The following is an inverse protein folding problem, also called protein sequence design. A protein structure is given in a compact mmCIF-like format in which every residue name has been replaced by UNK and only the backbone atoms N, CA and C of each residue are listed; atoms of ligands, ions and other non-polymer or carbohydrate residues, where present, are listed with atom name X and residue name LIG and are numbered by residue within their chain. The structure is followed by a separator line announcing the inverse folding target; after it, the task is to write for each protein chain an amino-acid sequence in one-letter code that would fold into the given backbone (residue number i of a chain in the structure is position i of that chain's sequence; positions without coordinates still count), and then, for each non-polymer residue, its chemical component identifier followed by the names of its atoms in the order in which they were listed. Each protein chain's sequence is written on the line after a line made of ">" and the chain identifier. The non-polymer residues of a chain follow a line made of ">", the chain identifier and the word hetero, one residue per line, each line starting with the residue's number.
data_IF_992421621229
#
_entry.id   IF_992421621229
#
_cell.length_a   1.000
_cell.length_b   1.000
_cell.length_c   1.000
_cell.angle_alpha   90.00
_cell.angle_beta   90.00
_cell.angle_gamma   90.00
#
_symmetry.space_group_name_H-M   'P 1'
#
loop_
_entity.id
_entity.type
_entity.pdbx_description
1 polymer ?
#
# COMPACT_ATOMS: atom_id res chain seq x y z
N UNK A 1 -21.78 -24.59 -10.42
CA UNK A 1 -21.41 -23.50 -9.71
C UNK A 1 -20.68 -24.58 -8.52
N UNK A 2 -19.58 -24.69 -8.19
CA UNK A 2 -18.66 -25.36 -7.30
C UNK A 2 -18.25 -24.35 -5.83
N UNK A 3 -18.13 -23.38 -6.13
CA UNK A 3 -17.16 -22.34 -4.60
C UNK A 3 -18.17 -21.18 -4.51
N UNK A 4 -19.12 -21.05 -4.69
CA UNK A 4 -19.44 -19.93 -4.72
C UNK A 4 -18.88 -18.61 -4.71
N UNK A 5 -17.83 -18.63 -5.92
CA UNK A 5 -17.13 -17.43 -5.68
C UNK A 5 -17.25 -16.35 -6.23
N UNK A 6 -16.96 -15.11 -5.85
CA UNK A 6 -17.23 -13.76 -6.04
C UNK A 6 -15.88 -12.92 -6.82
N UNK A 7 -16.34 -11.89 -7.52
CA UNK A 7 -15.64 -11.14 -8.45
C UNK A 7 -15.66 -9.54 -7.85
N UNK A 8 -14.86 -9.17 -7.92
CA UNK A 8 -14.87 -7.70 -7.54
C UNK A 8 -13.45 -6.94 -7.88
N UNK A 9 -13.68 -5.91 -7.80
CA UNK A 9 -12.74 -4.54 -8.55
C UNK A 9 -12.14 -3.84 -7.42
N UNK A 10 -11.51 -3.30 -7.56
CA UNK A 10 -10.99 -1.63 -6.66
C UNK A 10 -9.58 -1.16 -7.40
N UNK A 11 -9.97 0.28 -6.71
CA UNK A 11 -9.50 1.36 -7.57
C UNK A 11 -7.68 1.44 -7.49
N UNK A 12 -7.14 1.74 -8.20
CA UNK A 12 -5.51 1.61 -7.73
C UNK A 12 -4.76 2.67 -6.78
N UNK A 13 -5.54 3.05 -6.25
CA UNK A 13 -5.25 3.55 -4.84
C UNK A 13 -5.00 2.91 -3.98
N UNK A 14 -6.81 2.04 -4.03
CA UNK A 14 -7.04 1.31 -3.19
C UNK A 14 -5.26 0.08 -3.11
N UNK A 15 -5.56 -0.11 -3.84
CA UNK A 15 -4.36 -1.55 -4.57
C UNK A 15 -2.80 -1.29 -3.94
N UNK A 16 -2.49 0.47 -3.86
CA UNK A 16 -1.36 0.68 -3.96
C UNK A 16 -1.32 1.02 -2.58
N UNK A 17 -2.63 1.49 -1.53
CA UNK A 17 -2.35 1.54 -0.17
C UNK A 17 -2.65 0.21 0.40
N UNK A 18 -3.25 -0.63 0.03
CA UNK A 18 -2.83 -2.16 0.65
C UNK A 18 -1.80 -2.61 0.68
N UNK A 19 -0.46 -2.03 -0.97
CA UNK A 19 0.86 -2.62 -1.18
C UNK A 19 1.49 -1.91 0.32
N UNK A 20 1.20 -0.54 0.09
CA UNK A 20 2.03 0.24 1.48
C UNK A 20 2.05 -0.56 3.08
N UNK A 21 0.25 -1.01 3.31
CA UNK A 21 0.13 -1.71 4.13
C UNK A 21 0.86 -3.25 4.88
N UNK A 22 0.86 -3.83 3.57
CA UNK A 22 1.44 -5.12 3.52
C UNK A 22 2.96 -5.05 3.84
N UNK A 23 3.44 -3.66 2.98
CA UNK A 23 5.13 -2.95 3.56
C UNK A 23 5.38 -3.14 4.63
N UNK A 24 4.23 -2.14 5.82
CA UNK A 24 4.14 -2.14 6.99
C UNK A 24 4.50 -3.17 7.68
N UNK A 25 4.06 -4.41 7.23
CA UNK A 25 3.59 -5.63 8.13
C UNK A 25 4.98 -6.41 7.94
N UNK A 26 6.28 -6.09 7.04
CA UNK A 26 7.62 -6.42 6.98
C UNK A 26 7.57 -7.36 5.55
N UNK A 27 6.61 -7.96 5.06
CA UNK A 27 6.25 -8.34 3.76
C UNK A 27 6.07 -7.41 2.70
N UNK A 28 6.51 -7.93 1.11
CA UNK A 28 6.34 -7.16 0.02
C UNK A 28 5.84 -7.83 -1.26
N UNK A 29 4.91 -6.77 -1.64
CA UNK A 29 4.71 -7.68 -3.20
C UNK A 29 4.82 -6.61 -4.14
N UNK A 30 4.62 -6.53 -5.58
CA UNK A 30 3.92 -5.93 -6.65
C UNK A 30 2.54 -5.29 -6.31
N UNK A 31 2.59 -4.18 -7.20
CA UNK A 31 0.93 -3.58 -7.54
C UNK A 31 -0.17 -4.81 -7.46
N UNK A 32 -0.16 -5.53 -8.27
CA UNK A 32 -1.03 -6.30 -8.99
C UNK A 32 -1.46 -7.65 -7.71
N UNK A 33 -0.36 -8.40 -7.13
CA UNK A 33 -1.01 -8.83 -5.50
C UNK A 33 -1.12 -8.42 -4.80
N UNK A 34 -1.26 -7.23 -4.45
CA UNK A 34 -2.15 -6.37 -3.16
C UNK A 34 -3.43 -5.90 -3.52
N UNK A 35 -3.94 -6.59 -4.88
CA UNK A 35 -5.57 -6.65 -5.02
C UNK A 35 -5.84 -7.01 -4.26
N UNK A 36 -5.32 -8.75 -3.87
CA UNK A 36 -6.56 -9.68 -3.24
C UNK A 36 -6.25 -9.11 -1.85
N UNK A 37 -5.37 -8.03 -1.15
CA UNK A 37 -5.97 -7.66 0.13
C UNK A 37 -6.50 -6.05 0.34
N UNK A 38 -7.07 -5.64 -1.12
CA UNK A 38 -7.72 -4.45 -1.00
C UNK A 38 -8.67 -4.75 -0.92
N UNK A 39 -8.83 -6.12 -2.02
CA UNK A 39 -10.00 -6.98 -1.99
C UNK A 39 -10.88 -7.60 -0.95
N UNK A 40 -9.73 -7.86 -0.05
CA UNK A 40 -10.41 -8.35 1.02
C UNK A 40 -10.77 -7.64 2.30
N UNK A 41 -10.37 -6.36 1.97
CA UNK A 41 -10.66 -5.08 2.93
C UNK A 41 -12.26 -4.56 2.84
N UNK A 42 -12.11 -4.05 1.34
CA UNK A 42 -13.60 -4.18 0.53
C UNK A 42 -14.83 -5.27 1.24
N UNK A 43 -14.24 -6.43 0.94
CA UNK A 43 -15.37 -7.65 1.23
C UNK A 43 -15.45 -7.63 2.85
N UNK A 44 -14.68 -7.23 3.70
CA UNK A 44 -15.28 -7.22 4.98
C UNK A 44 -16.18 -5.87 5.22
N UNK A 45 -15.62 -4.87 4.05
CA UNK A 45 -16.31 -3.67 4.44
C UNK A 45 -17.56 -3.71 4.11
N UNK A 46 -18.12 -4.62 2.95
CA UNK A 46 -19.32 -4.95 2.19
C UNK A 46 -20.34 -6.16 3.51
N UNK A 47 -19.43 -6.59 4.59
CA UNK A 47 -20.06 -7.56 5.31
C UNK A 47 -20.15 -8.67 4.42
N UNK A 48 -19.71 -9.23 3.40
CA UNK A 48 -19.12 -10.51 2.91
C UNK A 48 -18.70 -11.35 3.28
N UNK A 49 -17.25 -10.92 3.89
CA UNK A 49 -16.07 -11.65 4.54
C UNK A 49 -16.14 -11.15 6.29
N UNK A 50 -16.33 -12.25 7.10
CA UNK A 50 -16.58 -11.81 8.85
C UNK A 50 -15.04 -11.08 8.82
N UNK A 51 -14.88 -10.25 9.67
CA UNK A 51 -13.68 -9.85 10.56
C UNK A 51 -12.67 -11.50 11.34
N UNK A 52 -13.67 -12.43 11.37
CA UNK A 52 -13.37 -13.73 12.13
C UNK A 52 -13.22 -14.80 11.09
N UNK A 53 -13.42 -14.79 10.03
CA UNK A 53 -13.06 -15.70 9.00
C UNK A 53 -11.53 -15.43 8.80
N UNK A 54 -11.28 -17.00 8.59
CA UNK A 54 -9.78 -17.49 8.06
C UNK A 54 -9.53 -16.78 6.58
N UNK A 55 -9.01 -15.92 6.05
CA UNK A 55 -8.54 -15.49 4.87
C UNK A 55 -7.15 -15.95 4.16
N UNK A 56 -6.61 -16.37 3.16
CA UNK A 56 -5.85 -16.37 2.63
C UNK A 56 -5.69 -15.45 1.09
N UNK A 57 -4.70 -14.13 1.53
CA UNK A 57 -4.46 -13.46 0.31
C UNK A 57 -2.86 -14.13 -0.59
N UNK A 58 -3.46 -14.60 -2.10
CA UNK A 58 -2.41 -14.86 -2.31
C UNK A 58 -1.60 -13.45 -3.12
N UNK A 59 -0.40 -13.72 -2.88
CA UNK A 59 0.01 -12.40 -3.34
C UNK A 59 1.66 -13.18 -4.68
N UNK A 60 1.41 -12.98 -5.52
CA UNK A 60 1.60 -14.01 -6.89
C UNK A 60 3.00 -13.08 -6.75
N UNK A 61 3.30 -12.05 -7.03
CA UNK A 61 4.49 -11.03 -7.46
C UNK A 61 5.80 -10.93 -6.64
N UNK A 62 6.73 -11.13 -6.39
CA UNK A 62 8.00 -10.29 -5.49
C UNK A 62 7.96 -8.68 -6.18
N UNK A 63 8.15 -8.47 -4.35
CA UNK A 63 8.14 -6.70 -4.91
C UNK A 63 9.12 -5.90 -5.53
N UNK A 64 10.36 -6.78 -5.90
CA UNK A 64 10.96 -6.34 -7.18
C UNK A 64 10.90 -6.73 -8.19
N UNK A 65 9.84 -6.47 -8.93
CA UNK A 65 9.22 -6.34 -9.83
C UNK A 65 8.83 -5.33 -10.72
N UNK A 66 8.46 -4.14 -9.40
CA UNK A 66 8.08 -2.58 -9.28
C UNK A 66 8.15 -1.74 -8.27
N UNK A 67 9.93 -1.95 -7.86
CA UNK A 67 10.67 -1.67 -6.85
C UNK A 67 10.06 0.15 -6.58
N UNK A 68 10.12 0.59 -8.12
CA UNK A 68 9.88 2.35 -8.34
C UNK A 68 8.53 2.65 -7.46
N UNK A 69 7.75 1.88 -7.52
CA UNK A 69 6.43 2.17 -7.34
C UNK A 69 6.58 2.57 -6.19
N UNK A 70 7.29 1.54 -4.91
CA UNK A 70 7.59 1.50 -3.81
C UNK A 70 8.17 2.61 -3.22
N UNK A 71 8.72 3.31 -4.01
CA UNK A 71 10.26 3.94 -3.71
C UNK A 71 9.40 5.17 -3.82
N UNK A 72 8.63 5.05 -4.50
CA UNK A 72 8.02 6.82 -5.60
C UNK A 72 7.05 6.90 -4.31
N UNK A 73 5.66 6.09 -3.91
CA UNK A 73 4.56 6.02 -3.18
C UNK A 73 5.38 6.92 -1.61
N UNK A 74 6.21 6.09 -1.25
CA UNK A 74 6.83 6.84 0.06
C UNK A 74 7.25 8.03 -0.16
N UNK A 75 8.42 8.43 -1.02
CA UNK A 75 8.91 9.37 -1.45
C UNK A 75 8.30 11.01 -2.36
N UNK A 76 7.35 10.72 -2.80
CA UNK A 76 7.15 11.52 -3.71
C UNK A 76 5.74 12.45 -3.29
N UNK A 77 5.48 13.51 -3.51
CA UNK A 77 3.83 13.81 -3.48
C UNK A 77 3.15 13.50 -4.52
N UNK A 78 1.72 12.89 -3.82
CA UNK A 78 0.85 13.20 -4.70
C UNK A 78 0.50 13.71 -6.13
N UNK A 79 0.91 15.02 -6.80
CA UNK A 79 1.35 15.31 -7.89
C UNK A 79 2.22 14.95 -8.40
N UNK A 80 3.79 14.44 -8.18
CA UNK A 80 4.31 13.77 -8.72
C UNK A 80 4.27 12.63 -9.04
N UNK A 81 3.63 11.70 -8.12
CA UNK A 81 3.60 10.28 -7.95
C UNK A 81 2.55 10.70 -9.50
N UNK A 82 1.29 11.11 -9.31
CA UNK A 82 0.05 11.01 -10.47
C UNK A 82 0.93 11.10 -11.97
N UNK A 83 1.82 12.41 -12.20
CA UNK A 83 2.11 12.77 -13.17
C UNK A 83 3.19 11.98 -13.37
N UNK A 84 4.00 11.03 -12.74
CA UNK A 84 5.12 10.04 -13.15
C UNK A 84 4.33 8.89 -13.84
N UNK A 85 3.15 8.14 -12.92
CA UNK A 85 2.64 6.92 -13.10
C UNK A 85 1.15 7.07 -14.12
N UNK A 86 1.05 8.48 -14.46
CA UNK A 86 -0.55 8.74 -15.23
C UNK A 86 -0.74 7.71 -16.23
N UNK A 87 0.30 7.00 -16.62
CA UNK A 87 0.12 6.01 -17.75
C UNK A 87 0.09 4.25 -17.38
N UNK A 88 -0.01 4.39 -16.12
CA UNK A 88 -0.31 3.31 -15.16
C UNK A 88 -1.07 2.94 -13.94
N UNK A 89 -1.64 4.18 -13.38
CA UNK A 89 -2.61 4.26 -12.01
C UNK A 89 -3.33 5.20 -12.05
N UNK A 90 -4.82 5.01 -11.60
CA UNK A 90 -5.47 6.14 -11.81
C UNK A 90 -5.43 6.31 -10.01
N UNK A 91 -4.68 7.67 -9.42
CA UNK A 91 -4.68 7.53 -8.01
C UNK A 91 -5.36 9.03 -8.12
N UNK A 92 -6.26 8.80 -6.52
CA UNK A 92 -6.63 9.93 -6.20
C UNK A 92 -5.84 10.49 -4.70
N UNK A 93 -5.24 9.88 -4.13
CA UNK A 93 -4.94 9.63 -2.60
C UNK A 93 -3.46 8.95 -2.65
N UNK A 94 -2.41 9.03 -1.73
CA UNK A 94 -1.60 8.11 -0.93
C UNK A 94 -1.91 8.34 0.64
N UNK A 95 -2.44 7.04 1.30
CA UNK A 95 -2.93 7.18 2.60
C UNK A 95 -2.19 6.41 3.18
N UNK A 96 -1.26 5.78 3.19
CA UNK A 96 0.29 5.39 4.07
C UNK A 96 1.67 5.67 3.14
N UNK A 97 1.90 6.75 2.94
CA UNK A 97 3.34 7.01 2.68
C UNK A 97 3.87 7.10 3.88
N UNK A 98 5.22 6.52 3.75
CA UNK A 98 6.26 6.58 4.63
C UNK A 98 7.51 7.39 4.27
N UNK A 99 7.36 8.45 4.39
CA UNK A 99 8.25 10.06 3.96
C UNK A 99 9.72 10.15 4.67
N UNK A 100 10.76 10.05 4.33
CA UNK A 100 11.87 10.32 4.71
C UNK A 100 11.88 11.36 5.35
N UNK A 101 11.80 11.70 7.34
CA UNK A 101 12.56 12.85 7.38
C UNK A 101 13.89 13.38 7.17
N UNK A 102 14.16 14.60 6.47
CA UNK A 102 15.61 15.13 6.76
C UNK A 102 15.67 15.73 7.74
N UNK A 103 16.62 15.35 8.46
CA UNK A 103 17.15 16.15 9.40
C UNK A 103 18.42 17.24 9.64
N UNK A 104 19.05 18.15 10.23
CA UNK A 104 20.06 19.00 9.99
C UNK A 104 21.10 17.55 10.35
N UNK A 105 22.57 17.49 10.84
CA UNK A 105 23.74 17.12 10.84
C UNK A 105 23.59 17.77 12.12
N UNK A 106 23.29 17.34 13.34
CA UNK A 106 22.93 17.89 14.75
C UNK A 106 22.38 16.96 15.67
N UNK A 107 23.05 16.69 16.40
CA UNK A 107 22.69 15.75 17.34
C UNK A 107 21.36 16.00 18.25
N UNK A 108 21.06 17.43 18.76
CA UNK A 108 19.83 17.92 19.10
C UNK A 108 18.48 17.58 18.44
N UNK A 109 19.13 17.98 17.49
CA UNK A 109 17.94 17.99 16.40
C UNK A 109 17.40 16.06 15.76
N UNK A 110 18.29 15.29 15.39
CA UNK A 110 18.21 13.77 15.52
C UNK A 110 17.48 13.75 16.72
N UNK A 111 17.78 13.40 17.75
CA UNK A 111 16.84 13.15 19.34
C UNK A 111 16.33 13.38 19.22
N UNK A 112 15.35 14.95 18.96
CA UNK A 112 14.07 15.24 18.92
C UNK A 112 13.38 14.70 18.05
N UNK A 113 13.73 14.44 17.03
CA UNK A 113 13.29 13.95 15.58
C UNK A 113 13.02 12.35 16.13
N UNK A 114 13.52 12.00 16.94
CA UNK A 114 12.93 10.47 16.99
C UNK A 114 12.10 10.46 18.35
N UNK A 115 12.18 11.18 19.32
CA UNK A 115 11.10 11.44 20.08
C UNK A 115 10.04 11.71 19.80
N UNK A 116 9.80 12.52 18.75
CA UNK A 116 8.44 12.84 18.28
C UNK A 116 8.03 11.98 17.16
N UNK A 117 8.66 10.83 17.09
CA UNK A 117 8.28 9.35 16.32
C UNK A 117 7.72 8.37 17.05
N UNK A 118 8.39 8.40 18.20
CA UNK A 118 7.77 7.33 19.43
C UNK A 118 6.18 7.33 20.04
#
# INVERSE_FOLDING_TARGET
>A
EVTGGLVREVPDGDILDAKASIGAGGLGCEPASAASVAGLKLLVEQGIISPDDRVACVLTGHVLKDPNVSVDYHSLKLGEFRKKYADKFEVTRLSFPNHPIQVPNDLEAILKTLEDRL
#
